data_IF_529115748081
#
_entry.id   IF_529115748081
#
_cell.length_a   1.000
_cell.length_b   1.000
_cell.length_c   1.000
_cell.angle_alpha   90.00
_cell.angle_beta   90.00
_cell.angle_gamma   90.00
#
_symmetry.space_group_name_H-M   'P 1'
#
loop_
_entity.id
_entity.type
_entity.pdbx_description
1 polymer ?
#
# COMPACT_ATOMS: atom_id res chain seq x y z
N UNK A 1 13.42 -4.02 5.36
CA UNK A 1 14.15 -2.85 5.83
C UNK A 1 13.27 -2.01 6.50
N UNK A 2 13.66 -1.60 8.33
CA UNK A 2 12.37 -1.15 8.73
C UNK A 2 13.31 0.35 8.69
N UNK A 3 12.34 1.48 8.34
CA UNK A 3 12.90 2.89 8.28
C UNK A 3 11.87 3.86 9.24
N UNK A 4 13.39 4.37 10.54
CA UNK A 4 12.61 5.44 11.28
C UNK A 4 11.50 6.23 10.61
N UNK A 5 10.36 6.93 11.56
CA UNK A 5 9.58 8.31 10.95
C UNK A 5 10.59 8.70 10.99
N UNK A 6 10.44 10.24 10.18
CA UNK A 6 11.54 11.50 10.32
C UNK A 6 10.67 12.07 11.57
N UNK A 7 12.04 12.38 12.34
CA UNK A 7 11.59 13.85 13.65
C UNK A 7 11.12 14.97 13.23
N UNK A 8 10.54 15.62 13.97
CA UNK A 8 10.03 17.22 13.92
C UNK A 8 10.92 17.93 12.98
N UNK A 9 11.79 17.76 13.49
CA UNK A 9 13.25 18.92 12.73
C UNK A 9 13.46 18.26 11.43
N UNK A 10 13.43 16.90 11.01
CA UNK A 10 13.48 15.98 9.73
C UNK A 10 12.23 16.61 8.88
N UNK A 11 11.34 17.13 9.23
CA UNK A 11 10.04 17.28 8.54
C UNK A 11 10.21 19.19 8.50
N UNK A 12 10.60 19.96 9.49
CA UNK A 12 11.11 21.00 9.32
C UNK A 12 11.80 21.58 8.14
N UNK A 13 12.87 20.76 8.14
CA UNK A 13 14.30 21.06 6.89
C UNK A 13 13.52 20.55 5.31
N UNK A 14 12.74 19.45 5.84
CA UNK A 14 12.11 18.81 4.31
C UNK A 14 11.11 20.10 3.96
N UNK A 15 10.68 20.56 4.93
CA UNK A 15 9.77 22.08 4.53
C UNK A 15 10.32 23.02 3.82
N UNK A 16 11.64 23.42 4.33
CA UNK A 16 12.61 24.74 3.99
C UNK A 16 13.03 24.18 2.78
N UNK A 17 13.36 23.20 2.39
CA UNK A 17 13.84 22.67 1.53
C UNK A 17 12.74 22.55 0.37
N UNK A 18 11.79 22.23 0.75
CA UNK A 18 11.06 22.05 -0.45
C UNK A 18 10.42 23.66 -0.77
N UNK A 19 10.54 24.65 -0.30
CA UNK A 19 10.04 26.29 -0.15
C UNK A 19 11.27 26.27 -1.36
N UNK A 20 12.69 26.34 -0.96
CA UNK A 20 13.40 27.10 -1.85
C UNK A 20 13.55 26.46 -3.13
N UNK A 21 12.94 24.95 -3.25
CA UNK A 21 13.18 24.59 -4.55
C UNK A 21 11.67 24.87 -5.43
N UNK A 22 11.03 25.27 -4.61
CA UNK A 22 9.90 25.92 -5.24
C UNK A 22 10.31 26.99 -5.75
N UNK A 23 11.00 27.79 -5.37
CA UNK A 23 11.16 29.23 -5.50
C UNK A 23 12.37 29.16 -6.66
N UNK A 24 12.88 28.51 -6.62
CA UNK A 24 13.81 28.16 -8.07
C UNK A 24 13.27 27.53 -9.07
N UNK A 25 12.08 26.98 -8.81
CA UNK A 25 11.34 25.99 -10.14
C UNK A 25 10.15 26.97 -10.71
N UNK A 26 10.13 28.23 -10.08
CA UNK A 26 9.04 28.99 -10.42
C UNK A 26 9.08 29.78 -11.76
N UNK A 27 10.09 29.57 -12.39
CA UNK A 27 10.66 30.08 -13.52
C UNK A 27 10.30 28.75 -15.13
N UNK A 28 9.51 27.94 -14.89
CA UNK A 28 8.96 27.22 -15.73
C UNK A 28 10.03 25.86 -16.11
N UNK A 29 10.24 25.22 -14.49
CA UNK A 29 10.55 24.10 -14.69
C UNK A 29 12.32 24.83 -14.19
N UNK A 30 12.25 25.51 -13.80
CA UNK A 30 13.83 25.79 -13.19
C UNK A 30 14.88 26.36 -13.98
N UNK A 31 15.55 27.01 -13.34
CA UNK A 31 16.13 28.12 -13.59
C UNK A 31 17.65 28.02 -14.67
N UNK A 32 17.57 28.97 -15.68
CA UNK A 32 18.85 28.45 -17.15
C UNK A 32 20.38 28.19 -16.78
N UNK A 33 20.58 27.29 -17.24
CA UNK A 33 21.65 26.68 -16.91
C UNK A 33 23.05 27.93 -17.48
N UNK A 34 23.92 27.75 -16.61
CA UNK A 34 25.13 28.47 -17.23
C UNK A 34 26.38 27.58 -17.74
N UNK A 35 26.46 28.12 -19.17
CA UNK A 35 26.86 27.00 -20.36
C UNK A 35 28.66 27.34 -19.97
N UNK A 36 29.37 27.77 -19.16
CA UNK A 36 30.63 28.42 -18.60
C UNK A 36 30.93 27.01 -17.76
N UNK A 37 29.74 26.80 -16.72
CA UNK A 37 30.16 25.79 -15.78
C UNK A 37 29.55 24.16 -15.85
N UNK A 38 30.10 23.42 -15.32
CA UNK A 38 29.72 21.86 -15.47
C UNK A 38 28.37 21.63 -15.22
N UNK A 39 27.58 20.26 -15.45
CA UNK A 39 26.50 20.23 -15.71
C UNK A 39 25.87 19.28 -14.11
N UNK A 40 27.15 18.41 -13.75
CA UNK A 40 26.74 17.65 -12.47
C UNK A 40 28.11 17.74 -11.91
N UNK A 41 27.74 18.07 -10.35
CA UNK A 41 28.62 18.53 -9.46
C UNK A 41 29.16 17.38 -8.87
N UNK A 42 28.52 16.06 -8.60
CA UNK A 42 29.30 14.50 -8.32
C UNK A 42 30.17 14.27 -9.06
N UNK A 43 29.84 14.55 -10.67
CA UNK A 43 30.87 14.29 -11.33
C UNK A 43 32.26 15.29 -11.47
N UNK A 44 32.11 16.92 -10.90
CA UNK A 44 33.10 17.48 -10.78
C UNK A 44 33.80 16.91 -9.58
N UNK A 45 33.30 16.59 -8.39
CA UNK A 45 34.00 16.27 -7.17
C UNK A 45 34.77 15.22 -7.21
N UNK A 46 34.00 14.15 -7.99
CA UNK A 46 35.05 12.82 -8.16
C UNK A 46 36.11 12.97 -9.19
N UNK A 47 36.18 14.09 -9.60
CA UNK A 47 37.40 14.28 -10.43
C UNK A 47 38.79 15.40 -9.87
N UNK A 48 38.73 15.92 -8.84
CA UNK A 48 39.59 16.68 -8.16
C UNK A 48 39.63 17.07 -6.62
N UNK A 49 38.49 17.40 -6.65
CA UNK A 49 38.10 18.52 -5.28
C UNK A 49 37.73 17.67 -4.12
N UNK A 50 37.57 16.25 -4.10
CA UNK A 50 36.99 15.11 -2.81
C UNK A 50 35.87 15.55 -2.28
N UNK A 51 35.50 17.44 -2.21
CA UNK A 51 34.62 17.30 -1.53
C UNK A 51 34.37 19.62 -1.60
N UNK A 52 33.10 19.27 -1.47
CA UNK A 52 32.38 20.65 -1.96
C UNK A 52 33.30 21.98 -1.44
N UNK A 53 33.59 22.94 -1.89
CA UNK A 53 34.34 24.21 -1.51
C UNK A 53 33.31 25.49 -1.75
N UNK A 54 32.63 26.00 -0.81
CA UNK A 54 31.37 27.07 -1.08
C UNK A 54 32.18 28.60 -1.35
N UNK A 55 33.07 28.56 -1.15
CA UNK A 55 34.56 30.11 -1.77
C UNK A 55 34.61 29.71 -3.42
N UNK A 56 34.82 28.22 -4.21
CA UNK A 56 35.01 28.38 -5.19
C UNK A 56 33.86 28.46 -6.25
N UNK A 57 34.10 29.98 -7.30
CA UNK A 57 33.06 29.82 -7.75
C UNK A 57 32.59 28.91 -8.68
N UNK A 58 33.02 27.94 -9.68
CA UNK A 58 33.37 26.66 -10.03
C UNK A 58 32.01 26.19 -9.26
N UNK A 59 32.76 25.51 -8.25
CA UNK A 59 31.49 24.63 -7.16
C UNK A 59 29.92 25.00 -7.04
N UNK A 60 30.18 26.39 -6.89
CA UNK A 60 28.65 27.17 -7.04
C UNK A 60 27.95 27.18 -8.17
N UNK A 61 28.90 27.36 -9.34
CA UNK A 61 27.92 27.34 -10.77
C UNK A 61 27.88 25.94 -11.14
N UNK A 62 28.71 25.34 -10.91
CA UNK A 62 28.43 23.99 -11.65
C UNK A 62 26.90 23.09 -9.90
N UNK A 63 26.98 23.52 -9.23
CA UNK A 63 25.98 23.33 -7.96
C UNK A 63 24.61 23.63 -8.99
N UNK A 64 24.07 24.70 -9.13
CA UNK A 64 23.37 25.61 -9.92
C UNK A 64 23.04 25.24 -11.09
N UNK A 65 23.76 24.72 -11.91
CA UNK A 65 23.43 23.79 -12.81
C UNK A 65 23.32 22.37 -12.96
N UNK A 66 23.37 22.12 -11.66
CA UNK A 66 23.25 20.69 -11.59
C UNK A 66 21.36 20.87 -11.17
N UNK A 67 21.38 21.51 -10.10
CA UNK A 67 19.52 21.72 -9.94
C UNK A 67 18.79 22.09 -11.40
N UNK A 68 19.40 23.26 -11.61
CA UNK A 68 18.81 22.77 -12.73
C UNK A 68 17.91 22.45 -14.08
N UNK A 69 19.39 21.52 -14.06
CA UNK A 69 19.06 20.00 -14.73
C UNK A 69 18.18 19.35 -14.09
N UNK A 70 17.88 18.80 -12.40
CA UNK A 70 17.30 18.48 -12.16
C UNK A 70 15.28 18.98 -12.11
N UNK A 71 15.41 20.15 -12.08
CA UNK A 71 14.33 20.76 -11.82
C UNK A 71 13.80 20.66 -13.62
N UNK A 72 14.78 20.91 -14.65
CA UNK A 72 13.99 20.33 -15.80
C UNK A 72 13.22 19.17 -16.13
N UNK A 73 14.42 18.40 -15.69
CA UNK A 73 14.51 17.13 -16.42
C UNK A 73 12.95 16.49 -15.70
N UNK A 74 12.33 16.91 -14.37
CA UNK A 74 11.35 16.19 -13.80
C UNK A 74 11.12 17.38 -13.01
N UNK A 75 10.26 18.69 -13.73
CA UNK A 75 9.49 19.67 -12.62
C UNK A 75 8.99 19.53 -11.78
N UNK A 76 8.31 20.11 -10.54
CA UNK A 76 7.44 19.69 -9.45
C UNK A 76 8.08 18.30 -8.19
N UNK A 77 9.28 17.20 -9.22
CA UNK A 77 9.44 16.18 -8.27
C UNK A 77 9.31 16.29 -7.21
N UNK A 78 10.25 17.35 -6.57
CA UNK A 78 10.32 17.83 -4.98
C UNK A 78 8.78 18.27 -4.39
N UNK A 79 8.29 18.78 -4.45
CA UNK A 79 7.00 18.48 -4.61
C UNK A 79 5.84 17.15 -4.26
N UNK A 80 5.82 16.27 -5.02
CA UNK A 80 5.69 15.12 -4.99
C UNK A 80 6.53 13.82 -3.99
N UNK A 81 7.50 14.33 -3.93
CA UNK A 81 8.48 13.20 -3.15
C UNK A 81 8.61 14.07 -1.75
N UNK A 82 8.95 14.81 -1.81
CA UNK A 82 9.29 15.62 -0.27
C UNK A 82 7.19 16.01 0.28
N UNK A 83 7.41 16.88 -0.60
CA UNK A 83 5.28 17.27 -0.19
C UNK A 83 4.39 16.01 -0.15
N UNK A 84 5.11 14.87 -1.07
CA UNK A 84 3.95 13.80 -0.67
C UNK A 84 4.54 13.02 0.56
N UNK A 85 5.32 13.17 1.16
CA UNK A 85 6.05 12.04 2.36
C UNK A 85 5.23 13.27 3.29
N UNK A 86 5.77 14.54 3.89
CA UNK A 86 5.62 15.51 4.55
C UNK A 86 3.83 16.00 5.04
N UNK A 87 3.48 16.06 3.74
CA UNK A 87 2.09 16.16 4.22
C UNK A 87 1.01 15.29 3.56
N UNK A 88 0.94 13.77 3.13
CA UNK A 88 -0.10 13.10 2.25
C UNK A 88 0.81 11.93 3.41
N UNK A 89 1.66 11.47 3.45
CA UNK A 89 2.35 10.12 3.90
C UNK A 89 2.45 10.54 5.73
N UNK A 90 2.98 11.34 5.79
CA UNK A 90 2.84 11.84 7.74
C UNK A 90 1.82 12.63 8.05
N UNK A 91 1.29 12.99 7.61
CA UNK A 91 0.15 13.54 7.79
C UNK A 91 -0.99 13.22 8.55
N UNK A 92 -1.09 13.11 9.90
CA UNK A 92 -1.83 12.17 10.94
C UNK A 92 -3.33 12.54 10.84
N UNK A 93 -3.66 13.25 10.05
CA UNK A 93 -4.84 13.42 9.78
C UNK A 93 -5.37 12.02 8.81
N UNK A 94 -4.64 11.80 7.94
CA UNK A 94 -4.78 10.73 6.94
C UNK A 94 -4.60 9.59 7.23
N UNK A 95 -4.29 9.29 8.80
CA UNK A 95 -4.05 8.00 9.18
C UNK A 95 -3.63 6.79 8.47
N UNK A 96 -2.32 7.12 7.63
CA UNK A 96 -1.87 6.52 6.54
C UNK A 96 -1.03 5.29 7.68
N UNK A 97 0.23 6.32 8.37
CA UNK A 97 0.87 5.53 9.19
C UNK A 97 0.33 5.69 10.51
N UNK A 98 0.75 4.37 11.17
CA UNK A 98 0.83 3.87 12.86
C UNK A 98 1.41 4.32 13.22
N UNK A 99 0.22 5.64 14.76
CA UNK A 99 0.79 6.39 15.43
C UNK A 99 1.48 5.83 16.33
N UNK A 100 1.46 4.59 16.94
CA UNK A 100 2.40 4.15 18.22
C UNK A 100 3.79 3.90 17.43
N UNK A 101 4.08 3.38 16.21
CA UNK A 101 5.15 2.96 15.63
C UNK A 101 6.26 4.08 15.37
N UNK A 102 7.55 3.40 15.99
CA UNK A 102 8.54 4.86 15.85
C UNK A 102 9.17 4.53 14.26
N UNK A 103 8.43 3.38 13.75
CA UNK A 103 8.88 3.55 12.14
C UNK A 103 7.69 4.15 11.25
N UNK A 104 8.30 3.78 9.86
CA UNK A 104 7.24 4.06 8.62
C UNK A 104 6.79 2.39 8.67
N UNK A 105 5.85 2.51 9.64
CA UNK A 105 4.52 1.47 9.54
C UNK A 105 3.50 1.57 8.92
N UNK A 106 2.22 0.99 8.45
CA UNK A 106 1.00 1.24 7.62
C UNK A 106 0.04 1.17 9.06
N UNK A 107 -1.10 2.11 9.19
CA UNK A 107 -1.68 2.42 10.20
C UNK A 107 -2.79 0.96 10.50
N UNK A 108 -3.01 0.42 11.34
CA UNK A 108 -3.79 -0.64 11.92
C UNK A 108 -5.26 -1.40 11.39
N UNK A 109 -5.82 0.23 10.63
CA UNK A 109 -6.70 0.22 10.41
C UNK A 109 -6.85 -0.44 8.85
N UNK A 110 -6.07 -0.83 7.95
CA UNK A 110 -5.61 -1.43 6.70
C UNK A 110 -5.49 -3.07 6.71
N UNK A 111 -5.05 -3.64 8.03
CA UNK A 111 -5.34 -5.00 8.50
C UNK A 111 -6.63 -4.95 8.99
N UNK A 112 -7.27 -4.22 9.77
CA UNK A 112 -8.55 -4.39 9.99
C UNK A 112 -9.75 -4.77 8.55
N UNK A 113 -9.79 -3.33 7.61
CA UNK A 113 -10.33 -3.37 6.46
C UNK A 113 -9.85 -4.66 5.38
N UNK A 114 -8.50 -5.03 5.43
CA UNK A 114 -8.42 -6.19 4.81
C UNK A 114 -9.19 -7.80 5.29
N UNK A 115 -8.79 -8.03 6.75
CA UNK A 115 -9.60 -8.82 7.86
C UNK A 115 -11.31 -8.90 7.14
N UNK A 116 -11.77 -7.66 7.43
CA UNK A 116 -13.22 -7.47 6.95
C UNK A 116 -13.55 -7.96 5.48
N UNK A 117 -13.22 -7.33 4.67
CA UNK A 117 -13.39 -7.66 3.40
C UNK A 117 -12.95 -9.17 2.88
N UNK A 118 -11.91 -9.88 3.70
CA UNK A 118 -12.09 -11.53 3.40
C UNK A 118 -13.12 -12.09 4.35
N UNK A 119 -13.55 -11.71 5.40
CA UNK A 119 -14.98 -12.10 6.16
C UNK A 119 -16.15 -11.97 5.54
N UNK A 120 -15.80 -10.80 4.76
CA UNK A 120 -17.60 -10.29 3.93
C UNK A 120 -17.14 -11.48 2.23
N UNK A 121 -16.17 -11.53 2.32
CA UNK A 121 -16.10 -12.69 0.77
C UNK A 121 -16.91 -14.38 1.38
N UNK A 122 -15.99 -14.27 2.37
CA UNK A 122 -16.06 -16.15 2.95
C UNK A 122 -17.90 -15.87 3.33
N UNK A 123 -18.36 -14.85 3.88
CA UNK A 123 -20.10 -15.04 3.58
C UNK A 123 -20.56 -14.83 2.50
N UNK A 124 -20.12 -14.49 1.35
CA UNK A 124 -20.61 -14.33 0.00
C UNK A 124 -20.71 -15.79 -0.35
N UNK A 125 -19.17 -16.32 -0.22
CA UNK A 125 -18.82 -17.48 -0.71
C UNK A 125 -19.83 -19.05 -0.15
N UNK A 126 -19.78 -18.50 0.92
CA UNK A 126 -21.45 -19.35 2.04
C UNK A 126 -22.40 -19.51 1.14
N UNK A 127 -22.60 -17.98 1.37
CA UNK A 127 -24.19 -17.94 0.50
C UNK A 127 -24.48 -18.62 -0.61
N UNK A 128 -23.65 -18.02 -1.32
CA UNK A 128 -23.22 -18.64 -3.08
C UNK A 128 -23.41 -20.57 -3.11
N UNK A 129 -22.32 -20.89 -2.48
CA UNK A 129 -22.30 -22.44 -2.47
C UNK A 129 -23.58 -22.76 -2.05
N UNK A 130 -24.43 -22.90 -1.09
CA UNK A 130 -25.64 -23.00 -0.38
C UNK A 130 -26.40 -22.91 -1.77
N UNK A 131 -26.53 -21.53 -2.71
CA UNK A 131 -27.91 -21.04 -3.31
C UNK A 131 -27.32 -22.14 -4.34
N UNK A 132 -25.82 -22.44 -4.95
CA UNK A 132 -25.65 -23.18 -6.78
C UNK A 132 -26.05 -24.89 -5.97
N UNK A 133 -25.88 -25.16 -4.65
CA UNK A 133 -26.41 -26.31 -4.04
C UNK A 133 -27.17 -26.78 -4.16
N UNK A 134 -28.69 -25.84 -3.77
CA UNK A 134 -29.76 -25.70 -3.98
C UNK A 134 -29.91 -25.56 -4.86
N UNK A 135 -29.90 -25.28 -6.05
CA UNK A 135 -30.04 -25.16 -7.95
C UNK A 135 -29.72 -25.84 -8.58
N UNK A 136 -28.60 -26.31 -7.88
CA UNK A 136 -27.48 -27.11 -9.18
C UNK A 136 -28.03 -28.55 -9.18
N UNK A 137 -27.21 -29.47 -9.92
CA UNK A 137 -27.52 -30.92 -10.48
C UNK A 137 -27.93 -31.78 -9.49
N UNK A 138 -27.21 -31.79 -8.05
CA UNK A 138 -27.11 -32.76 -7.14
C UNK A 138 -28.33 -32.05 -6.14
N UNK A 139 -29.49 -31.84 -6.36
CA UNK A 139 -30.86 -31.85 -5.91
C UNK A 139 -30.14 -32.48 -4.49
N UNK A 140 -30.13 -31.77 -3.53
CA UNK A 140 -30.55 -31.84 -1.86
C UNK A 140 -31.84 -32.64 -1.94
N UNK A 141 -32.02 -33.53 -2.22
CA UNK A 141 -33.37 -34.28 -1.98
C UNK A 141 -34.50 -33.54 -1.23
N UNK A 142 -33.89 -32.71 0.10
CA UNK A 142 -34.58 -31.95 0.74
C UNK A 142 -34.28 -30.72 0.97
N UNK A 143 -34.07 -29.65 -0.17
CA UNK A 143 -33.36 -28.32 -0.19
C UNK A 143 -34.06 -27.29 1.02
N UNK A 144 -34.93 -27.27 1.12
CA UNK A 144 -35.84 -26.49 2.36
C UNK A 144 -35.07 -26.97 3.78
N UNK A 145 -34.88 -28.37 3.90
CA UNK A 145 -34.48 -28.76 5.64
C UNK A 145 -33.36 -28.46 5.34
N UNK A 146 -32.41 -28.73 4.30
CA UNK A 146 -31.13 -27.87 3.93
C UNK A 146 -30.78 -26.76 4.83
N UNK A 147 -31.67 -25.82 3.92
CA UNK A 147 -31.65 -24.54 4.21
C UNK A 147 -31.50 -24.27 5.59
N UNK A 148 -32.75 -24.70 5.97
CA UNK A 148 -33.18 -24.36 7.14
C UNK A 148 -32.01 -24.82 8.45
N UNK A 149 -31.33 -25.69 8.53
CA UNK A 149 -31.04 -26.57 9.36
C UNK A 149 -29.49 -25.47 8.92
N UNK A 150 -29.15 -25.10 7.95
CA UNK A 150 -27.77 -23.84 7.65
C UNK A 150 -28.26 -23.01 8.11
N UNK A 151 -29.62 -22.20 7.87
CA UNK A 151 -29.78 -21.22 8.55
C UNK A 151 -30.27 -20.61 10.26
N UNK A 152 -30.29 -22.28 10.99
CA UNK A 152 -30.12 -22.62 12.11
C UNK A 152 -28.99 -22.59 12.88
N UNK A 153 -27.08 -22.54 12.01
CA UNK A 153 -26.09 -22.76 12.55
C UNK A 153 -26.31 -24.32 12.91
N UNK A 154 -26.85 -25.39 13.06
CA UNK A 154 -26.86 -26.60 12.78
C UNK A 154 -25.78 -27.42 11.66
N UNK A 155 -24.20 -26.83 12.08
CA UNK A 155 -23.49 -27.26 10.90
C UNK A 155 -22.74 -29.21 10.91
N UNK A 156 -22.68 -29.31 12.57
CA UNK A 156 -23.06 -30.56 12.69
C UNK A 156 -23.67 -31.65 11.69
N UNK A 157 -25.41 -31.26 11.83
CA UNK A 157 -25.69 -32.38 11.21
C UNK A 157 -25.67 -31.96 9.82
N UNK A 158 -25.69 -31.02 9.01
CA UNK A 158 -24.96 -30.64 7.52
C UNK A 158 -24.03 -31.51 7.41
N UNK A 159 -22.59 -31.61 8.19
CA UNK A 159 -21.56 -32.62 8.00
C UNK A 159 -22.21 -33.93 7.87
N UNK A 160 -23.08 -34.81 8.66
CA UNK A 160 -23.43 -35.88 8.84
C UNK A 160 -24.36 -36.20 7.97
N UNK A 161 -25.59 -35.60 7.28
CA UNK A 161 -26.84 -35.81 6.66
C UNK A 161 -26.74 -35.04 5.16
N UNK A 162 -25.85 -34.26 4.51
CA UNK A 162 -25.41 -34.07 3.14
C UNK A 162 -23.81 -33.80 3.30
N UNK A 163 -22.70 -34.61 3.27
CA UNK A 163 -21.26 -34.83 3.04
C UNK A 163 -20.82 -34.69 1.96
N UNK A 164 -21.72 -34.82 0.62
CA UNK A 164 -21.63 -34.01 -0.76
C UNK A 164 -21.65 -32.64 -0.69
N UNK A 165 -22.16 -31.61 0.06
CA UNK A 165 -22.67 -30.06 0.64
C UNK A 165 -20.74 -29.40 -0.04
N UNK A 166 -20.46 -28.79 -0.34
CA UNK A 166 -19.37 -27.65 -1.09
C UNK A 166 -18.99 -27.58 0.61
N UNK A 167 -17.86 -27.31 0.84
CA UNK A 167 -16.92 -27.12 2.19
C UNK A 167 -16.89 -25.60 2.62
N UNK A 168 -17.84 -24.56 1.43
CA UNK A 168 -17.67 -23.55 1.33
C UNK A 168 -18.62 -23.38 1.98
N UNK A 169 -20.12 -24.26 2.12
CA UNK A 169 -20.82 -23.26 3.26
C UNK A 169 -20.96 -23.22 4.62
N UNK A 170 -19.74 -23.82 4.93
CA UNK A 170 -19.25 -24.47 6.69
C UNK A 170 -18.18 -22.36 6.71
N UNK A 171 -18.46 -21.66 6.09
CA UNK A 171 -17.75 -20.61 5.99
C UNK A 171 -18.69 -19.75 6.99
N UNK A 172 -20.01 -20.23 6.91
CA UNK A 172 -21.00 -19.42 8.14
C UNK A 172 -20.76 -19.94 9.25
N UNK A 173 -19.80 -21.61 9.87
CA UNK A 173 -19.72 -21.86 10.86
C UNK A 173 -18.66 -21.40 11.85
N UNK A 174 -19.03 -20.49 13.06
CA UNK A 174 -18.02 -19.42 13.77
C UNK A 174 -16.71 -20.39 14.37
N UNK A 175 -17.07 -21.93 14.58
CA UNK A 175 -16.04 -22.79 15.30
C UNK A 175 -15.44 -23.51 13.84
N UNK A 176 -15.17 -23.54 12.82
CA UNK A 176 -14.81 -23.73 11.66
C UNK A 176 -12.96 -23.45 11.06
N UNK A 177 -12.11 -24.46 10.62
CA UNK A 177 -11.21 -23.77 10.37
C UNK A 177 -11.29 -23.56 9.23
N UNK A 178 -11.12 -21.85 9.33
CA UNK A 178 -11.48 -21.69 7.73
C UNK A 178 -10.21 -21.82 6.67
N UNK A 179 -8.94 -22.21 7.40
CA UNK A 179 -7.94 -22.20 6.32
C UNK A 179 -8.14 -23.81 5.64
N UNK A 180 -8.53 -24.88 6.69
CA UNK A 180 -9.07 -26.27 5.75
C UNK A 180 -10.27 -25.87 4.85
N UNK A 181 -10.79 -24.78 4.94
CA UNK A 181 -12.16 -24.67 4.00
C UNK A 181 -11.75 -24.40 3.03
N UNK A 182 -10.49 -23.34 2.67
CA UNK A 182 -9.88 -22.50 1.65
C UNK A 182 -8.99 -23.65 1.05
N UNK A 183 -8.26 -24.27 1.62
CA UNK A 183 -7.75 -25.88 1.36
C UNK A 183 -8.34 -27.22 0.45
N UNK A 184 -9.85 -27.09 0.90
CA UNK A 184 -10.37 -28.11 0.10
C UNK A 184 -11.24 -27.22 -1.08
N UNK A 185 -11.61 -26.03 -0.77
CA UNK A 185 -12.28 -25.34 -2.02
C UNK A 185 -11.20 -25.51 -3.20
N UNK A 186 -10.00 -24.98 -2.63
CA UNK A 186 -9.02 -24.78 -4.46
C UNK A 186 -8.83 -26.24 -4.36
N UNK A 187 -8.97 -27.68 -4.05
CA UNK A 187 -8.66 -28.52 -4.71
C UNK A 187 -9.87 -28.84 -5.19
N UNK A 188 -10.89 -28.47 -5.07
CA UNK A 188 -12.21 -28.89 -5.62
C UNK A 188 -12.55 -28.18 -6.89
N UNK A 189 -11.70 -26.89 -7.04
CA UNK A 189 -12.10 -26.50 -8.68
C UNK A 189 -10.95 -26.59 -9.60
N UNK A 190 -9.95 -27.57 -9.32
CA UNK A 190 -9.09 -28.21 -10.34
C UNK A 190 -9.69 -29.57 -11.15
N UNK A 191 -10.78 -30.14 -10.43
CA UNK A 191 -10.69 -31.40 -11.14
C UNK A 191 -12.22 -30.70 -12.02
#
# INVERSE_FOLDING_TARGET
MKMAKPSARDIEAAEELHQLLQMLDARFGGPFQNHEAGDDLAMLLDNGDNAFDSDNLQHLQTLYNHLARLLRNAPNFYGRVIGGMVWVIMNEANQILDPESDCIDLHPRFQQMADQLKEAERGNAAFNAVIQYMLGEGYSEEPMEFLRVWNDGNFDALRNEWPKAPAEIYYADPLADHGAIEAKAEASSHD
#
